data_IF_611208478959
#
_entry.id   IF_611208478959
#
_cell.length_a   1.000
_cell.length_b   1.000
_cell.length_c   1.000
_cell.angle_alpha   90.00
_cell.angle_beta   90.00
_cell.angle_gamma   90.00
#
_symmetry.space_group_name_H-M   'P 1'
#
loop_
_entity.id
_entity.type
_entity.pdbx_description
1 polymer ?
#
# COMPACT_ATOMS: atom_id res chain seq x y z
N UNK A 1 28.03 -60.40 31.39
CA UNK A 1 26.55 -59.67 31.88
C UNK A 1 26.48 -58.19 31.47
N UNK A 2 27.66 -57.38 31.22
CA UNK A 2 27.49 -55.95 30.75
C UNK A 2 28.02 -55.65 29.41
N UNK A 3 27.44 -56.21 28.14
CA UNK A 3 27.69 -55.84 26.77
C UNK A 3 26.40 -55.26 26.26
N UNK A 4 25.50 -55.79 26.73
CA UNK A 4 24.24 -55.09 26.05
C UNK A 4 23.33 -54.28 26.57
N UNK A 5 23.90 -53.51 27.33
CA UNK A 5 23.82 -52.42 28.27
C UNK A 5 23.97 -50.71 27.60
N UNK A 6 25.20 -50.90 26.53
CA UNK A 6 26.10 -49.61 25.86
C UNK A 6 25.00 -50.39 24.28
N UNK A 7 24.14 -50.76 23.79
CA UNK A 7 23.82 -50.85 22.95
C UNK A 7 22.45 -49.76 22.36
N UNK A 8 21.53 -50.06 23.80
CA UNK A 8 20.32 -49.22 23.31
C UNK A 8 20.76 -47.78 23.50
N UNK A 9 22.07 -47.45 24.69
CA UNK A 9 22.14 -45.73 25.02
C UNK A 9 22.51 -45.08 23.18
N UNK A 10 23.25 -46.03 22.27
CA UNK A 10 24.04 -45.41 21.22
C UNK A 10 22.70 -45.15 20.11
N UNK A 11 21.63 -45.83 19.98
CA UNK A 11 20.53 -45.60 19.36
C UNK A 11 19.65 -44.41 19.49
N UNK A 12 19.49 -44.07 21.09
CA UNK A 12 18.28 -42.66 21.42
C UNK A 12 19.16 -41.70 21.03
N UNK A 13 20.31 -41.81 21.39
CA UNK A 13 21.09 -40.48 20.95
C UNK A 13 21.16 -40.25 19.76
N UNK A 14 21.11 -41.19 18.53
CA UNK A 14 21.07 -41.47 16.86
C UNK A 14 19.56 -40.42 16.68
N UNK A 15 18.18 -41.27 17.28
CA UNK A 15 17.20 -41.07 17.10
C UNK A 15 16.62 -39.52 17.42
N UNK A 16 17.08 -39.22 18.32
CA UNK A 16 17.26 -37.48 19.43
C UNK A 16 17.50 -37.18 18.52
N UNK A 17 19.32 -36.74 17.85
CA UNK A 17 19.67 -35.88 17.07
C UNK A 17 19.26 -36.08 15.56
N UNK A 18 18.88 -36.78 15.06
CA UNK A 18 17.39 -36.86 13.74
C UNK A 18 16.27 -36.41 13.76
N UNK A 19 15.82 -36.04 14.99
CA UNK A 19 14.57 -35.64 15.21
C UNK A 19 14.75 -34.30 15.72
N UNK A 20 15.75 -33.29 16.16
CA UNK A 20 16.07 -32.37 16.49
C UNK A 20 16.99 -32.07 15.16
N UNK A 21 17.31 -32.36 14.35
CA UNK A 21 17.70 -31.68 12.73
C UNK A 21 16.18 -31.45 12.14
N UNK A 22 15.54 -32.72 12.30
CA UNK A 22 13.96 -32.46 11.15
C UNK A 22 13.46 -31.58 11.85
N UNK A 23 13.59 -31.30 13.31
CA UNK A 23 12.38 -30.20 13.92
C UNK A 23 13.18 -28.86 13.31
N UNK A 24 14.78 -28.46 12.98
CA UNK A 24 15.64 -27.56 12.76
C UNK A 24 14.84 -27.27 11.33
N UNK A 25 15.26 -27.94 10.77
CA UNK A 25 14.84 -27.96 9.33
C UNK A 25 13.27 -27.56 9.14
N UNK A 26 12.42 -28.28 9.77
CA UNK A 26 11.24 -27.56 10.02
C UNK A 26 10.41 -26.18 10.11
N UNK A 27 11.39 -25.62 10.93
CA UNK A 27 11.43 -24.39 11.69
C UNK A 27 11.90 -23.33 10.27
N UNK A 28 13.23 -23.65 10.23
CA UNK A 28 14.22 -23.00 9.06
C UNK A 28 13.24 -23.34 7.66
N UNK A 29 12.69 -23.87 7.24
CA UNK A 29 11.48 -24.19 5.81
C UNK A 29 10.42 -22.99 6.37
N UNK A 30 9.85 -22.82 7.22
CA UNK A 30 8.77 -22.20 7.86
C UNK A 30 9.27 -20.45 8.07
N UNK A 31 10.29 -20.10 8.35
CA UNK A 31 11.02 -19.09 8.39
C UNK A 31 11.02 -18.31 6.71
N UNK A 32 11.56 -19.10 6.15
CA UNK A 32 11.16 -19.25 4.31
C UNK A 32 10.13 -18.49 4.07
N UNK A 33 8.70 -18.22 4.31
CA UNK A 33 7.64 -18.09 3.61
C UNK A 33 7.39 -16.47 4.21
N UNK A 34 8.51 -15.83 5.00
CA UNK A 34 7.94 -14.68 5.77
C UNK A 34 8.06 -13.62 4.88
N UNK A 35 8.27 -13.31 3.48
CA UNK A 35 8.05 -12.13 3.15
C UNK A 35 7.06 -11.93 2.53
N UNK A 36 6.04 -10.71 2.52
CA UNK A 36 4.99 -10.28 1.88
C UNK A 36 5.16 -8.65 1.98
N UNK A 37 4.74 -8.84 0.41
CA UNK A 37 4.48 -7.55 -0.12
C UNK A 37 3.27 -7.53 -0.55
N UNK A 38 2.53 -6.14 -0.21
CA UNK A 38 0.90 -5.96 -0.93
C UNK A 38 1.05 -4.76 -1.22
N UNK A 39 0.28 -4.73 -2.27
CA UNK A 39 0.20 -2.92 -2.78
C UNK A 39 -1.63 -2.78 -2.87
N UNK A 40 -1.72 -1.83 -2.70
CA UNK A 40 -3.41 -1.20 -2.36
C UNK A 40 -3.45 -0.23 -3.46
N UNK A 41 -4.07 0.21 -4.16
CA UNK A 41 -4.61 1.42 -5.11
C UNK A 41 -6.07 1.65 -4.81
N UNK A 42 -6.54 3.15 -4.15
CA UNK A 42 -7.92 2.83 -4.35
C UNK A 42 -7.98 4.42 -5.22
N UNK A 43 -9.14 4.83 -5.94
CA UNK A 43 -9.03 5.36 -6.83
C UNK A 43 -8.28 5.45 -8.18
N UNK A 44 -9.20 6.53 -9.14
CA UNK A 44 -8.12 5.99 -10.59
C UNK A 44 -7.07 6.74 -10.49
N UNK A 45 -6.28 6.40 -11.62
CA UNK A 45 -4.83 7.05 -11.95
C UNK A 45 -5.34 8.74 -12.19
N UNK A 46 -4.62 9.85 -11.68
CA UNK A 46 -4.65 10.86 -12.59
C UNK A 46 -3.66 10.63 -13.72
N UNK A 47 -3.47 10.93 -14.89
CA UNK A 47 -2.65 10.88 -16.10
C UNK A 47 -2.52 12.26 -16.56
N UNK A 48 -1.46 13.01 -15.90
CA UNK A 48 -1.22 14.19 -16.09
C UNK A 48 -1.47 14.53 -17.52
N UNK A 49 -1.51 13.84 -18.52
CA UNK A 49 -1.91 14.19 -19.74
C UNK A 49 -3.57 14.66 -19.99
N UNK A 50 -3.89 13.83 -19.50
CA UNK A 50 -5.73 14.38 -19.12
C UNK A 50 -6.00 15.31 -18.36
N UNK A 51 -5.08 16.05 -17.12
CA UNK A 51 -5.01 17.07 -16.01
C UNK A 51 -4.81 18.60 -17.23
N UNK A 52 -3.91 18.23 -18.21
CA UNK A 52 -3.13 19.42 -19.19
C UNK A 52 -4.46 19.68 -20.20
N UNK A 53 -5.35 18.38 -20.90
CA UNK A 53 -6.37 18.49 -21.43
C UNK A 53 -7.41 19.78 -20.70
N UNK A 54 -7.45 20.31 -19.86
CA UNK A 54 -8.60 21.03 -18.68
C UNK A 54 -8.11 22.19 -19.36
N UNK A 55 -9.13 22.77 -20.02
CA UNK A 55 -8.73 24.98 -20.56
C UNK A 55 -9.45 25.13 -19.72
N UNK A 56 -9.06 26.46 -18.72
CA UNK A 56 -9.14 27.19 -18.18
C UNK A 56 -10.46 28.28 -18.95
N UNK A 57 -11.10 29.01 -18.41
CA UNK A 57 -12.53 29.40 -19.02
C UNK A 57 -13.32 28.70 -20.34
N UNK A 58 -13.05 27.21 -20.38
CA UNK A 58 -13.63 26.52 -21.49
C UNK A 58 -14.07 25.27 -21.25
N UNK A 59 -13.58 24.45 -20.22
CA UNK A 59 -14.02 23.23 -20.57
C UNK A 59 -15.42 23.16 -19.17
N UNK A 60 -16.38 22.93 -19.17
CA UNK A 60 -17.58 22.66 -18.51
C UNK A 60 -17.42 21.31 -17.77
N UNK A 61 -18.22 21.80 -16.48
CA UNK A 61 -18.41 20.48 -15.30
C UNK A 61 -18.72 18.89 -16.27
N UNK A 62 -19.37 19.35 -17.59
CA UNK A 62 -19.53 17.59 -17.88
C UNK A 62 -18.30 17.14 -18.70
N UNK A 63 -18.17 17.82 -19.21
CA UNK A 63 -16.48 17.54 -20.18
C UNK A 63 -15.21 16.79 -18.98
N UNK A 64 -15.21 17.46 -17.56
CA UNK A 64 -14.71 17.14 -16.77
C UNK A 64 -15.28 15.70 -16.32
N UNK A 65 -16.48 15.37 -16.04
CA UNK A 65 -17.14 14.53 -15.34
C UNK A 65 -16.88 13.22 -16.56
N UNK A 66 -16.60 13.51 -17.91
CA UNK A 66 -16.45 12.76 -19.20
C UNK A 66 -14.70 12.55 -19.15
N UNK A 67 -14.17 13.07 -18.65
CA UNK A 67 -12.28 12.47 -18.79
C UNK A 67 -11.80 12.31 -16.99
N UNK A 68 -12.52 12.28 -16.11
CA UNK A 68 -12.40 11.98 -14.95
C UNK A 68 -13.10 10.83 -13.65
N UNK A 69 -14.28 10.96 -14.95
CA UNK A 69 -15.55 10.22 -13.77
C UNK A 69 -16.43 11.22 -12.95
N UNK A 70 -16.53 10.27 -11.88
CA UNK A 70 -17.73 11.03 -11.06
C UNK A 70 -16.93 11.82 -9.92
N UNK A 71 -16.65 12.85 -9.68
CA UNK A 71 -16.11 12.97 -8.26
C UNK A 71 -16.29 12.45 -6.89
N UNK A 72 -14.81 12.48 -6.52
CA UNK A 72 -15.49 11.85 -5.01
C UNK A 72 -16.04 12.76 -4.13
N UNK A 73 -15.75 14.06 -3.90
CA UNK A 73 -16.29 14.76 -3.53
C UNK A 73 -17.07 16.25 -3.91
N UNK A 74 -18.00 16.62 -3.88
CA UNK A 74 -18.61 18.17 -4.33
C UNK A 74 -18.82 19.14 -3.43
N UNK A 75 -18.27 20.47 -3.68
CA UNK A 75 -17.69 21.10 -2.36
C UNK A 75 -18.47 22.40 -3.23
N UNK A 76 -19.26 22.88 -2.22
CA UNK A 76 -19.85 24.51 -2.75
C UNK A 76 -19.48 25.46 -1.59
N UNK A 77 -18.03 26.06 -1.99
CA UNK A 77 -17.48 27.70 -0.98
C UNK A 77 -17.66 28.70 -2.02
N UNK A 78 -17.89 29.88 -1.10
CA UNK A 78 -17.75 31.51 -1.89
C UNK A 78 -18.17 31.68 -3.40
N UNK A 79 -19.37 30.51 -3.85
CA UNK A 79 -20.01 30.61 -5.14
C UNK A 79 -19.09 30.17 -5.99
N UNK A 80 -17.82 29.26 -5.73
CA UNK A 80 -17.66 28.09 -6.44
C UNK A 80 -18.23 26.63 -5.99
N UNK A 81 -18.68 26.05 -7.30
CA UNK A 81 -18.63 24.56 -6.86
C UNK A 81 -16.84 23.74 -7.33
N UNK A 82 -16.46 22.95 -6.64
CA UNK A 82 -15.35 22.38 -6.23
C UNK A 82 -15.55 21.00 -6.68
N UNK A 83 -14.73 20.66 -7.91
CA UNK A 83 -15.07 19.09 -7.61
C UNK A 83 -14.07 18.21 -7.25
N UNK A 84 -13.47 17.75 -5.65
CA UNK A 84 -12.16 16.91 -5.58
C UNK A 84 -12.59 15.37 -6.31
N UNK A 85 -11.28 15.26 -6.31
CA UNK A 85 -10.52 13.88 -6.62
C UNK A 85 -9.45 12.89 -6.01
N UNK A 86 -9.61 12.28 -5.54
CA UNK A 86 -8.67 11.61 -4.62
C UNK A 86 -7.91 10.31 -5.36
N UNK A 87 -6.69 10.39 -5.43
CA UNK A 87 -5.71 8.95 -5.52
C UNK A 87 -5.27 8.60 -3.97
N UNK A 88 -4.96 7.38 -3.72
CA UNK A 88 -4.86 6.98 -2.77
C UNK A 88 -3.56 5.52 -3.08
N UNK A 89 -2.09 5.11 -3.16
CA UNK A 89 -1.33 4.19 -3.19
C UNK A 89 -0.29 3.84 -2.09
N UNK A 90 -0.71 2.78 -1.48
CA UNK A 90 -0.40 2.22 -0.32
C UNK A 90 0.87 0.57 -0.58
N UNK A 91 1.81 0.91 -0.26
CA UNK A 91 2.42 0.17 -0.40
C UNK A 91 3.07 -0.69 0.42
N UNK A 92 3.03 -1.91 1.18
CA UNK A 92 3.15 -2.69 2.27
C UNK A 92 4.41 -3.64 2.09
N UNK A 93 5.70 -3.67 2.56
CA UNK A 93 6.63 -4.62 2.48
C UNK A 93 6.74 -4.66 4.16
N UNK A 94 6.25 -6.51 4.47
CA UNK A 94 6.70 -7.49 5.54
C UNK A 94 8.25 -8.13 4.95
N UNK A 95 8.86 -8.13 5.70
CA UNK A 95 10.22 -9.09 5.88
C UNK A 95 10.33 -9.37 7.47
N UNK A 96 10.14 -10.67 7.55
CA UNK A 96 10.31 -11.51 8.61
C UNK A 96 10.06 -10.08 10.62
N UNK A 97 10.82 -9.28 10.87
CA UNK A 97 10.40 -8.29 12.04
C UNK A 97 10.16 -6.96 11.18
N UNK A 98 10.38 -6.42 10.16
CA UNK A 98 10.14 -5.27 9.54
C UNK A 98 9.20 -5.04 8.64
N UNK A 99 8.40 -4.24 8.87
CA UNK A 99 7.16 -3.49 8.33
C UNK A 99 7.59 -2.04 7.25
N UNK A 100 7.36 -2.05 6.30
CA UNK A 100 7.77 -0.62 5.91
C UNK A 100 6.35 -0.22 5.15
N UNK A 101 5.76 0.51 5.45
CA UNK A 101 4.01 1.29 4.99
C UNK A 101 4.68 2.53 3.97
N UNK A 102 4.01 2.94 2.81
CA UNK A 102 4.73 3.79 2.09
C UNK A 102 3.10 4.52 1.55
N UNK A 103 2.41 5.73 1.85
CA UNK A 103 1.43 5.77 1.34
C UNK A 103 1.86 7.21 0.94
N UNK A 104 1.05 6.87 -0.47
CA UNK A 104 0.93 8.49 -1.37
C UNK A 104 -0.36 8.66 -1.97
N UNK A 105 -1.00 10.26 -1.52
CA UNK A 105 -2.43 10.27 -2.03
C UNK A 105 -1.66 11.52 -3.42
N UNK A 106 -2.32 11.32 -4.15
CA UNK A 106 -2.58 12.60 -5.21
C UNK A 106 -4.30 13.49 -5.31
N UNK A 107 -4.32 14.35 -4.90
CA UNK A 107 -5.45 15.12 -4.65
C UNK A 107 -5.48 15.92 -6.37
N UNK A 108 -6.84 16.24 -6.83
CA UNK A 108 -7.51 17.35 -7.58
C UNK A 108 -8.35 18.17 -7.45
N UNK A 109 -7.94 18.98 -7.60
CA UNK A 109 -9.36 19.73 -7.38
C UNK A 109 -9.66 20.83 -8.48
N UNK A 110 -11.12 20.53 -9.22
CA UNK A 110 -11.11 21.48 -10.28
C UNK A 110 -12.03 22.78 -9.59
N UNK A 111 -12.24 23.53 -9.88
CA UNK A 111 -12.53 25.20 -9.46
C UNK A 111 -14.32 25.53 -10.56
N UNK A 112 -14.97 25.30 -10.62
CA UNK A 112 -15.77 25.91 -11.64
C UNK A 112 -16.48 27.33 -10.99
N UNK A 113 -17.03 28.31 -11.97
CA UNK A 113 -17.19 29.56 -11.88
C UNK A 113 -19.12 29.01 -11.57
N UNK A 114 -20.09 30.31 -11.71
CA UNK A 114 -21.53 30.27 -11.20
C UNK A 114 -21.84 29.54 -12.44
N UNK A 115 -21.27 29.70 -14.05
CA UNK A 115 -21.71 29.07 -15.14
C UNK A 115 -21.10 28.32 -14.85
N UNK A 116 -20.48 27.20 -14.47
CA UNK A 116 -20.28 26.20 -14.75
C UNK A 116 -18.69 25.78 -15.54
N UNK A 117 -18.25 26.83 -15.65
CA UNK A 117 -16.69 26.51 -16.61
C UNK A 117 -15.65 26.35 -15.36
N UNK A 118 -14.67 25.71 -16.21
CA UNK A 118 -13.29 25.65 -14.97
C UNK A 118 -12.67 27.45 -14.92
N UNK A 119 -12.58 27.43 -13.36
CA UNK A 119 -12.03 29.01 -13.50
C UNK A 119 -10.02 28.33 -12.80
N UNK A 120 -10.42 27.40 -11.98
CA UNK A 120 -8.90 27.07 -12.33
C UNK A 120 -8.86 25.16 -11.40
N UNK A 121 -7.67 24.87 -11.43
CA UNK A 121 -7.24 23.61 -11.80
C UNK A 121 -6.19 23.78 -10.09
N UNK A 122 -6.47 23.03 -9.59
CA UNK A 122 -4.84 22.71 -8.14
C UNK A 122 -4.66 21.19 -8.19
N UNK A 123 -3.55 20.72 -8.83
CA UNK A 123 -2.93 19.21 -8.50
C UNK A 123 -2.13 19.27 -7.62
N UNK A 124 -2.14 18.45 -6.55
CA UNK A 124 -1.21 18.16 -5.65
C UNK A 124 -0.89 16.92 -5.35
N UNK A 125 0.36 16.37 -5.48
CA UNK A 125 0.86 15.22 -5.23
C UNK A 125 1.67 14.92 -3.44
N UNK A 126 1.57 14.27 -2.86
CA UNK A 126 1.37 14.22 -1.46
C UNK A 126 2.00 12.58 -1.16
N UNK A 127 3.35 12.60 -1.49
CA UNK A 127 3.97 11.40 -0.29
C UNK A 127 4.02 11.49 1.12
N UNK A 128 3.11 10.93 2.10
CA UNK A 128 3.91 10.61 2.92
C UNK A 128 4.35 9.33 3.66
N UNK A 129 5.15 10.03 4.58
CA UNK A 129 6.23 9.40 5.12
C UNK A 129 5.96 8.01 5.39
N UNK A 130 7.49 7.02 4.83
CA UNK A 130 7.68 5.63 5.42
C UNK A 130 7.69 5.45 6.88
N UNK A 131 6.55 4.64 7.49
CA UNK A 131 6.71 4.37 9.14
C UNK A 131 7.66 3.17 8.75
N UNK A 132 8.52 2.60 9.49
CA UNK A 132 9.29 1.65 10.21
C UNK A 132 8.82 1.45 11.17
N UNK A 133 8.14 -0.17 11.29
CA UNK A 133 7.89 -0.76 12.52
C UNK A 133 8.40 -2.24 12.83
N UNK A 134 9.07 -1.98 13.50
CA UNK A 134 9.70 -3.17 14.09
C UNK A 134 9.19 -4.17 15.27
N UNK A 135 8.64 -4.75 15.09
CA UNK A 135 8.16 -6.01 15.48
C UNK A 135 9.14 -6.70 16.53
N UNK A 136 8.89 -6.78 18.00
CA UNK A 136 7.40 -5.93 18.69
C UNK A 136 7.92 -4.93 19.26
N UNK A 137 8.86 -4.10 18.73
CA UNK A 137 9.12 -2.74 19.53
C UNK A 137 8.20 -1.51 18.79
N UNK A 138 7.52 -1.79 17.93
CA UNK A 138 6.60 -0.75 17.61
C UNK A 138 5.81 0.08 18.14
N UNK A 139 5.51 0.90 18.46
CA UNK A 139 4.46 2.01 18.98
C UNK A 139 3.63 2.63 18.05
#
# INVERSE_FOLDING_TARGET
MLRESQAGFSHHWRNLRGLLLSAGLLVLLGMLNGCAFVRGEVGEPFPEDRIQTIEKGKTNRQEVAEHFGAPDDIVQANGYEIFHYRRFDSKLGWLLFVSRLNIGSDHLWIFFNSQGIVDDVVFGNRTKNVEFQIWPFGE
#
